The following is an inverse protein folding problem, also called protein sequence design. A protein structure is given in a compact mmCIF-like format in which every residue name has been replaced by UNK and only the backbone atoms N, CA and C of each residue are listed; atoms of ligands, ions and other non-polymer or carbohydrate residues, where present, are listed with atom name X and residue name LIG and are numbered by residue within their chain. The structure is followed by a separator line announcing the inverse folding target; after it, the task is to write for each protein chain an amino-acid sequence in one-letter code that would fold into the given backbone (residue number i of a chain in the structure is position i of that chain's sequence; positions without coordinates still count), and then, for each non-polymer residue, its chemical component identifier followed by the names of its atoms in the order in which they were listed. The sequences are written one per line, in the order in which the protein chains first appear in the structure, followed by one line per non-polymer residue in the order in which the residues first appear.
data_IF_931069156851
#
_entry.id   IF_931069156851
#
_cell.length_a   1.000
_cell.length_b   1.000
_cell.length_c   1.000
_cell.angle_alpha   90.00
_cell.angle_beta   90.00
_cell.angle_gamma   90.00
#
_symmetry.space_group_name_H-M   'P 1'
#
loop_
_entity.id
_entity.type
_entity.pdbx_description
1 polymer ?
#
# COMPACT_ATOMS: atom_id res chain seq x y z
N UNK A 1 -5.23 -1.79 -18.00
CA UNK A 1 -4.97 -0.91 -16.65
C UNK A 1 -4.65 -2.15 -15.88
N UNK A 2 -3.25 -2.05 -15.32
CA UNK A 2 -2.80 -3.31 -14.40
C UNK A 2 -3.97 -3.41 -13.01
N UNK A 3 -3.93 -4.47 -12.53
CA UNK A 3 -4.70 -4.73 -11.15
C UNK A 3 -3.39 -4.82 -10.13
N UNK A 4 -2.62 -4.08 -10.45
CA UNK A 4 -1.43 -4.42 -9.60
C UNK A 4 -0.68 -2.82 -9.00
N UNK A 5 0.39 -2.83 -8.08
CA UNK A 5 0.99 -1.25 -7.51
C UNK A 5 1.88 -2.28 -7.86
N UNK A 6 3.26 -1.41 -8.13
CA UNK A 6 4.76 -1.96 -8.37
C UNK A 6 5.56 -0.40 -7.80
N UNK A 7 6.42 -0.99 -6.27
CA UNK A 7 7.19 0.01 -5.83
C UNK A 7 8.26 -0.96 -5.93
N UNK A 8 9.25 -0.21 -5.12
CA UNK A 8 10.57 -0.43 -5.00
C UNK A 8 10.71 -0.60 -3.21
N UNK A 9 11.59 -2.05 -2.99
CA UNK A 9 12.05 -2.46 -1.65
C UNK A 9 13.17 -2.78 -1.81
N UNK A 10 14.23 -1.26 -1.47
CA UNK A 10 15.55 -1.56 -1.66
C UNK A 10 16.33 -1.63 -2.92
N UNK A 11 15.45 -0.80 -3.82
CA UNK A 11 15.38 -0.93 -5.53
C UNK A 11 15.40 -2.03 -6.13
N UNK A 12 14.33 -3.08 -5.23
CA UNK A 12 14.23 -4.27 -6.42
C UNK A 12 12.47 -3.97 -6.32
N UNK A 13 12.41 -4.30 -7.67
CA UNK A 13 10.49 -3.76 -8.11
C UNK A 13 10.10 -5.16 -7.09
N UNK A 14 8.77 -4.68 -6.31
CA UNK A 14 7.57 -5.38 -5.94
C UNK A 14 6.45 -5.26 -6.34
N UNK A 15 5.52 -5.73 -6.22
CA UNK A 15 4.10 -6.23 -7.14
C UNK A 15 2.65 -6.21 -5.83
N UNK A 16 1.90 -5.60 -5.80
CA UNK A 16 0.60 -5.87 -4.66
C UNK A 16 0.00 -5.67 -5.60
N UNK A 17 -0.95 -7.25 -5.60
CA UNK A 17 -2.68 -7.32 -6.20
C UNK A 17 -3.05 -7.26 -4.91
N UNK A 18 -4.47 -7.00 -5.61
CA UNK A 18 -5.90 -7.29 -4.57
C UNK A 18 -5.30 -8.37 -4.36
N UNK A 19 -5.63 -10.03 -5.20
CA UNK A 19 -5.98 -11.38 -4.57
C UNK A 19 -4.77 -11.46 -3.73
N UNK A 20 -3.11 -10.89 -3.69
CA UNK A 20 -2.30 -11.29 -3.26
C UNK A 20 -2.31 -10.58 -1.92
N UNK A 21 -2.55 -9.43 -1.72
CA UNK A 21 -2.85 -8.46 -0.26
C UNK A 21 -3.61 -9.58 0.78
N UNK A 22 -4.98 -9.66 0.00
CA UNK A 22 -6.38 -10.24 0.73
C UNK A 22 -6.01 -11.30 0.73
N UNK A 23 -5.42 -12.64 0.24
CA UNK A 23 -5.00 -13.62 0.94
C UNK A 23 -4.11 -13.26 2.27
N UNK A 24 -2.79 -12.38 1.96
CA UNK A 24 -1.89 -12.26 3.26
C UNK A 24 -2.45 -11.58 4.54
N UNK A 25 -3.95 -10.71 3.82
CA UNK A 25 -4.79 -9.89 5.05
C UNK A 25 -5.56 -10.74 5.59
N UNK A 26 -5.42 -12.46 5.50
CA UNK A 26 -6.46 -13.71 5.96
C UNK A 26 -7.69 -13.47 5.57
N UNK A 27 -8.46 -12.62 4.79
CA UNK A 27 -9.54 -12.75 4.18
C UNK A 27 -10.75 -12.42 4.77
N UNK A 28 -10.51 -11.80 6.04
CA UNK A 28 -11.64 -11.20 6.69
C UNK A 28 -12.33 -10.38 6.31
N UNK A 29 -11.65 -9.00 5.69
CA UNK A 29 -12.02 -7.83 5.61
C UNK A 29 -11.72 -7.50 3.92
N UNK A 30 -12.13 -7.80 3.36
CA UNK A 30 -11.25 -7.20 1.58
C UNK A 30 -11.95 -6.28 0.98
N UNK A 31 -13.04 -5.43 1.63
CA UNK A 31 -13.60 -3.91 1.64
C UNK A 31 -12.01 -2.96 2.14
N UNK A 32 -11.22 -3.42 3.83
CA UNK A 32 -10.35 -2.48 3.77
C UNK A 32 -9.09 -2.63 2.45
N UNK A 33 -8.66 -3.51 2.46
CA UNK A 33 -7.73 -4.04 1.29
C UNK A 33 -7.73 -3.62 0.09
N UNK A 34 -9.18 -3.36 -0.31
CA UNK A 34 -9.69 -2.99 -1.87
C UNK A 34 -9.35 -1.27 -1.34
N UNK A 35 -9.83 -0.61 -0.37
CA UNK A 35 -10.10 0.83 -0.41
C UNK A 35 -8.06 1.30 0.02
N UNK A 36 -7.23 0.21 0.82
CA UNK A 36 -6.24 0.96 0.94
C UNK A 36 -5.38 1.03 -0.75
N UNK A 37 -5.39 -0.28 -1.50
CA UNK A 37 -4.82 -0.45 -2.55
C UNK A 37 -5.16 0.59 -3.92
N UNK A 38 -6.53 1.41 -3.71
CA UNK A 38 -7.16 1.94 -4.70
C UNK A 38 -6.94 3.64 -3.92
N UNK A 39 -6.19 3.74 -2.81
CA UNK A 39 -6.19 5.51 -2.21
C UNK A 39 -4.22 5.63 -2.71
N UNK A 40 -3.99 4.03 -2.31
CA UNK A 40 -2.51 4.05 -2.80
C UNK A 40 -1.82 4.40 -4.60
N UNK A 41 -2.80 3.67 -5.32
CA UNK A 41 -2.68 4.21 -6.52
C UNK A 41 -2.93 5.37 -7.12
N UNK A 42 -3.77 6.04 -6.53
CA UNK A 42 -4.21 7.35 -6.65
C UNK A 42 -2.99 8.26 -5.98
N UNK A 43 -2.56 8.03 -4.79
CA UNK A 43 -1.70 8.94 -4.57
C UNK A 43 -0.41 8.38 -4.80
N UNK A 44 0.10 7.45 -5.10
CA UNK A 44 1.82 7.07 -5.58
C UNK A 44 2.12 8.05 -6.86
N UNK A 45 0.78 8.09 -7.66
CA UNK A 45 1.45 8.54 -9.28
C UNK A 45 0.95 10.34 -8.76
N UNK A 46 0.57 10.90 -7.50
CA UNK A 46 0.96 12.05 -7.41
C UNK A 46 1.67 12.44 -7.19
N UNK A 47 2.90 11.62 -6.41
CA UNK A 47 4.59 11.81 -6.14
C UNK A 47 5.64 11.53 -6.85
N UNK A 48 5.19 10.72 -7.89
CA UNK A 48 6.30 10.05 -9.12
C UNK A 48 5.69 9.90 -9.84
N UNK A 49 6.40 9.91 -11.32
CA UNK A 49 6.68 9.31 -12.58
C UNK A 49 7.03 8.08 -12.46
N UNK A 50 7.97 7.32 -11.49
CA UNK A 50 8.36 6.07 -11.26
C UNK A 50 8.55 5.47 -10.62
N UNK A 51 8.16 4.19 -9.87
CA UNK A 51 7.86 3.56 -8.66
C UNK A 51 8.69 4.04 -7.44
N UNK A 52 7.83 4.06 -6.07
CA UNK A 52 8.16 4.71 -5.21
C UNK A 52 9.10 3.91 -4.15
N UNK A 53 10.16 4.11 -3.82
CA UNK A 53 10.66 3.03 -2.97
C UNK A 53 9.73 3.13 -1.25
N UNK A 54 9.16 1.89 -1.05
CA UNK A 54 7.93 1.60 -0.35
C UNK A 54 8.86 2.13 1.35
N UNK A 55 9.99 1.88 1.81
CA UNK A 55 10.25 2.30 3.08
C UNK A 55 10.51 3.97 3.22
N UNK A 56 10.49 4.61 2.11
CA UNK A 56 10.37 6.38 2.40
C UNK A 56 8.76 6.41 1.99
N UNK A 57 7.83 6.17 1.42
CA UNK A 57 6.79 6.28 1.78
C UNK A 57 5.98 5.86 3.30
N UNK A 58 5.43 7.80 3.87
CA UNK A 58 4.97 7.19 5.19
C UNK A 58 3.46 7.63 4.99
N UNK A 59 2.54 6.52 5.90
CA UNK A 59 1.36 6.55 5.29
C UNK A 59 0.33 7.36 6.83
N UNK A 60 -0.24 8.35 6.20
CA UNK A 60 -0.84 9.34 7.75
C UNK A 60 -2.38 8.82 7.43
N UNK A 61 -2.90 8.11 8.89
CA UNK A 61 -4.59 7.82 9.20
C UNK A 61 -5.08 7.97 10.83
N UNK A 62 -5.77 8.24 10.12
CA UNK A 62 -7.15 8.31 11.52
C UNK A 62 -7.06 7.53 12.34
N UNK A 63 -7.22 6.01 11.46
CA UNK A 63 -7.27 4.86 12.08
C UNK A 63 -5.87 4.57 12.18
N UNK A 64 -5.58 4.29 13.73
CA UNK A 64 -4.26 3.84 14.13
C UNK A 64 -4.33 2.01 14.11
N UNK A 65 -3.77 1.29 14.20
CA UNK A 65 -3.60 -0.02 14.93
C UNK A 65 -3.95 0.31 16.44
N UNK A 66 -4.02 -0.33 17.06
CA UNK A 66 -4.28 -0.53 18.34
C UNK A 66 -2.93 -0.78 18.97
N UNK A 67 -1.94 -1.09 18.46
CA UNK A 67 -0.20 -0.69 19.21
C UNK A 67 0.48 0.70 18.78
N UNK A 68 -0.19 1.48 18.24
CA UNK A 68 -0.59 3.12 18.61
C UNK A 68 0.70 3.69 17.46
N UNK A 69 0.49 3.85 16.61
CA UNK A 69 1.03 5.05 15.50
C UNK A 69 0.40 5.80 14.88
N UNK A 70 -0.01 6.70 14.36
CA UNK A 70 -1.19 7.64 13.55
C UNK A 70 0.12 7.68 12.43
N UNK A 71 1.47 6.98 12.05
CA UNK A 71 1.76 6.80 11.57
C UNK A 71 2.97 5.93 11.00
N UNK A 72 2.61 4.95 10.02
CA UNK A 72 3.95 3.88 9.75
C UNK A 72 4.43 4.15 8.43
N UNK A 73 5.74 3.83 8.58
CA UNK A 73 6.84 3.41 7.67
C UNK A 73 6.26 2.00 6.66
N UNK A 74 6.09 2.32 5.98
CA UNK A 74 5.33 1.51 4.83
C UNK A 74 6.53 0.71 4.07
#
# INVERSE_FOLDING_TARGET
MSNAITVLDNGHPISFTFDATNAYHGGGSPGGVTHALKAMRAAFRLLSDTPLERREVTIVTAFPDPEDATRWKW
#
